data_IF_971631902842
#
_entry.id   IF_971631902842
#
_cell.length_a   1.000
_cell.length_b   1.000
_cell.length_c   1.000
_cell.angle_alpha   90.00
_cell.angle_beta   90.00
_cell.angle_gamma   90.00
#
_symmetry.space_group_name_H-M   'P 1'
#
loop_
_entity.id
_entity.type
_entity.pdbx_description
1 polymer ?
#
# COMPACT_ATOMS: atom_id res chain seq x y z
N UNK A 1 5.86 9.96 -6.74
CA UNK A 1 6.18 9.08 -6.32
C UNK A 1 6.60 7.38 -6.82
N UNK A 2 4.71 7.33 -6.24
CA UNK A 2 4.73 6.05 -6.74
C UNK A 2 4.76 5.71 -8.17
N UNK A 3 3.93 6.56 -9.11
CA UNK A 3 4.22 6.44 -10.71
C UNK A 3 4.85 6.55 -10.90
N UNK A 4 5.92 7.96 -10.65
CA UNK A 4 7.02 8.27 -11.34
C UNK A 4 8.42 7.08 -11.05
N UNK A 5 8.10 6.55 -9.82
CA UNK A 5 9.31 5.77 -9.21
C UNK A 5 9.05 4.25 -10.20
N UNK A 6 7.80 3.58 -10.94
CA UNK A 6 7.68 2.57 -11.36
C UNK A 6 7.22 1.55 -9.96
N UNK A 7 6.98 2.61 -8.60
CA UNK A 7 6.43 1.70 -7.85
C UNK A 7 5.04 0.81 -8.07
N UNK A 8 5.16 -0.87 -8.00
CA UNK A 8 3.48 -1.72 -8.27
C UNK A 8 3.38 -2.36 -6.57
N UNK A 9 4.50 -1.99 -5.64
CA UNK A 9 4.13 -2.46 -4.53
C UNK A 9 4.17 -1.57 -3.12
N UNK A 10 3.17 -1.39 -2.52
CA UNK A 10 2.89 -0.15 -0.87
C UNK A 10 2.82 -1.70 -0.19
N UNK A 11 3.66 -1.14 1.27
CA UNK A 11 3.70 -1.77 2.13
C UNK A 11 3.33 -0.54 3.45
N UNK A 12 2.35 -1.41 4.02
CA UNK A 12 1.49 -0.31 5.30
C UNK A 12 1.87 -1.28 6.40
N UNK A 13 2.92 -1.02 7.31
CA UNK A 13 3.32 -1.22 8.59
C UNK A 13 2.38 -1.06 9.74
N UNK A 14 1.47 -0.40 9.96
CA UNK A 14 0.99 0.11 11.05
C UNK A 14 -0.19 0.32 10.26
N UNK A 15 -1.88 0.02 11.53
CA UNK A 15 -2.95 0.03 11.33
C UNK A 15 -3.12 1.65 10.77
N UNK A 16 -4.73 2.36 10.27
CA UNK A 16 -5.04 3.72 10.38
C UNK A 16 -5.16 4.18 11.43
N UNK A 17 -5.97 3.20 12.86
CA UNK A 17 -5.67 3.72 14.15
C UNK A 17 -5.39 2.87 15.00
N UNK A 18 -4.90 3.17 15.88
CA UNK A 18 -3.80 1.92 16.83
C UNK A 18 -4.14 2.95 18.29
N UNK A 19 -4.33 1.65 18.98
CA UNK A 19 -4.78 2.78 20.58
C UNK A 19 -5.74 3.58 20.82
N UNK A 20 -6.34 3.80 19.75
CA UNK A 20 -7.59 4.98 19.82
C UNK A 20 -6.33 6.26 19.61
N UNK A 21 -5.26 6.19 18.75
CA UNK A 21 -4.70 7.13 18.34
C UNK A 21 -4.72 7.06 16.73
N UNK A 22 -4.81 8.20 16.12
CA UNK A 22 -4.85 8.05 14.65
C UNK A 22 -3.09 7.87 13.97
N UNK A 23 -2.76 6.75 13.33
CA UNK A 23 -1.37 6.44 12.86
C UNK A 23 -1.08 6.70 11.16
N UNK A 24 -2.02 6.81 10.81
CA UNK A 24 -1.91 7.29 9.31
C UNK A 24 -2.90 7.72 8.87
N UNK A 25 -2.99 8.20 7.66
CA UNK A 25 -4.32 8.52 6.79
C UNK A 25 -4.47 7.93 5.76
N UNK A 26 -5.98 7.68 5.52
CA UNK A 26 -6.09 6.82 4.14
C UNK A 26 -6.18 7.73 3.05
N UNK A 27 -4.93 7.13 1.79
CA UNK A 27 -4.54 7.73 0.90
C UNK A 27 -5.31 6.93 -0.06
N UNK A 28 -6.14 6.06 -0.38
CA UNK A 28 -6.93 5.39 -0.95
C UNK A 28 -8.69 5.17 -0.91
N UNK A 29 -9.18 5.05 -1.73
CA UNK A 29 -10.82 4.72 -1.52
C UNK A 29 -10.98 3.82 -0.84
N UNK A 30 -12.37 3.43 -0.11
CA UNK A 30 -12.78 2.29 0.34
C UNK A 30 -13.46 1.23 -0.37
N UNK A 31 -14.13 1.98 -1.70
CA UNK A 31 -15.18 1.56 -2.59
C UNK A 31 -14.78 2.60 -3.97
N UNK A 32 -14.91 2.14 -5.01
CA UNK A 32 -15.02 2.49 -6.22
C UNK A 32 -13.39 2.89 -6.79
N UNK A 33 -13.78 4.58 -7.16
CA UNK A 33 -12.96 5.09 -7.58
C UNK A 33 -12.63 6.86 -6.57
N UNK A 34 -11.37 7.00 -6.83
CA UNK A 34 -11.10 8.43 -6.38
C UNK A 34 -9.90 8.92 -6.78
N UNK A 35 -9.94 10.83 -7.41
CA UNK A 35 -8.96 11.39 -8.01
C UNK A 35 -8.04 12.09 -7.28
N UNK A 36 -6.92 11.39 -7.13
CA UNK A 36 -5.87 11.94 -6.40
C UNK A 36 -4.82 13.12 -7.29
N UNK A 37 -5.48 14.24 -7.57
CA UNK A 37 -5.14 15.08 -8.56
C UNK A 37 -4.73 14.74 -9.85
N UNK A 38 -3.73 14.00 -10.36
CA UNK A 38 -3.68 13.55 -11.99
C UNK A 38 -4.27 12.10 -11.88
N UNK A 39 -3.99 11.19 -10.65
CA UNK A 39 -3.95 10.01 -10.87
C UNK A 39 -5.25 9.31 -10.36
N UNK A 40 -5.89 9.11 -10.99
CA UNK A 40 -7.16 8.01 -10.90
C UNK A 40 -6.78 6.79 -9.72
N UNK A 41 -7.14 6.09 -8.52
CA UNK A 41 -7.17 5.23 -7.89
C UNK A 41 -8.29 4.27 -7.48
N UNK A 42 -8.73 3.37 -8.38
CA UNK A 42 -9.73 2.64 -7.65
C UNK A 42 -9.08 0.84 -7.07
N UNK A 43 -10.42 1.12 -6.12
CA UNK A 43 -9.76 -0.02 -5.13
C UNK A 43 -11.40 -1.57 -5.21
N UNK A 44 -11.06 -1.81 -6.42
CA UNK A 44 -11.92 -3.12 -6.09
C UNK A 44 -12.06 -3.87 -4.91
N UNK A 45 -13.13 -4.49 -4.32
CA UNK A 45 -13.28 -4.97 -3.17
C UNK A 45 -12.62 -5.40 -2.11
N UNK A 46 -11.40 -5.85 -2.55
CA UNK A 46 -10.29 -6.28 -1.86
C UNK A 46 -8.86 -5.17 -1.60
N UNK A 47 -8.96 -4.82 -0.68
CA UNK A 47 -7.97 -3.60 -0.37
C UNK A 47 -6.27 -4.07 -0.71
N UNK A 48 -6.17 -5.11 -1.02
CA UNK A 48 -5.19 -5.28 -1.32
C UNK A 48 -4.41 -5.10 -3.00
N UNK A 49 -5.74 -4.56 -3.70
CA UNK A 49 -4.99 -4.30 -4.86
C UNK A 49 -6.06 -2.92 -5.50
N UNK A 50 -5.14 -2.21 -6.23
CA UNK A 50 -5.04 -1.01 -6.53
C UNK A 50 -4.88 -0.61 -7.73
N UNK A 51 -5.68 -0.16 -8.96
CA UNK A 51 -5.55 0.22 -9.86
C UNK A 51 -5.49 2.00 -10.22
N UNK A 52 -4.07 2.45 -10.65
CA UNK A 52 -3.98 3.63 -10.54
C UNK A 52 -3.90 4.09 -12.77
N UNK A 53 -4.73 4.77 -12.51
CA UNK A 53 -4.91 5.43 -14.22
C UNK A 53 -3.84 7.02 -14.13
N UNK A 54 -2.95 6.99 -14.71
CA UNK A 54 -2.45 8.91 -15.31
C UNK A 54 -3.54 9.24 -15.96
N UNK A 55 -4.68 10.30 -15.74
CA UNK A 55 -5.22 10.75 -16.73
C UNK A 55 -4.54 12.22 -18.15
N UNK A 56 -3.21 12.30 -17.80
CA UNK A 56 -2.54 12.88 -19.06
C UNK A 56 -2.19 11.45 -20.29
N UNK A 57 -1.80 10.60 -19.95
CA UNK A 57 -1.19 9.45 -21.05
C UNK A 57 -2.21 8.55 -20.97
N UNK A 58 -2.99 8.39 -20.31
CA UNK A 58 -3.87 7.18 -20.21
C UNK A 58 -3.58 5.94 -19.90
N UNK A 59 -2.40 6.11 -18.76
CA UNK A 59 -1.39 4.56 -19.02
C UNK A 59 -2.26 4.28 -17.51
N UNK A 60 -2.61 2.92 -17.14
CA UNK A 60 -3.01 1.86 -16.32
C UNK A 60 -1.86 0.83 -15.69
N UNK A 61 -1.70 1.37 -14.28
CA UNK A 61 -1.10 0.40 -13.73
C UNK A 61 -1.46 -0.22 -12.62
N UNK A 62 -1.56 -1.38 -12.10
CA UNK A 62 -1.74 -2.41 -10.98
C UNK A 62 -1.01 -2.59 -10.16
N UNK A 63 -1.23 -1.29 -9.30
CA UNK A 63 -0.51 -1.73 -7.44
C UNK A 63 -1.02 -2.92 -6.77
N UNK A 64 -0.33 -3.16 -5.92
CA UNK A 64 -0.51 -4.25 -4.53
C UNK A 64 -0.49 -3.32 -3.57
N UNK A 65 -1.09 -3.14 -2.55
CA UNK A 65 -0.63 -2.62 -1.21
C UNK A 65 -1.19 -3.70 -0.35
N UNK A 66 -0.62 -3.72 0.42
CA UNK A 66 -0.19 -5.04 1.84
C UNK A 66 -0.52 -4.34 3.13
N UNK A 67 -1.23 -4.39 3.87
CA UNK A 67 -1.50 -3.93 5.24
C UNK A 67 -0.68 -5.21 6.70
N UNK A 68 0.00 -4.87 6.56
CA UNK A 68 0.44 -5.71 7.61
C UNK A 68 0.36 -5.25 9.19
N UNK A 69 -0.64 -5.82 9.68
CA UNK A 69 -1.65 -5.67 10.87
C UNK A 69 -0.96 -5.96 11.80
N UNK A 70 0.27 -6.96 11.72
CA UNK A 70 0.94 -8.36 12.75
C UNK A 70 1.68 -7.84 13.44
N UNK A 71 2.36 -6.09 12.73
CA UNK A 71 3.47 -5.84 13.87
C UNK A 71 2.73 -5.02 15.30
N UNK A 72 3.05 -5.33 16.34
CA UNK A 72 2.73 -4.84 17.38
C UNK A 72 3.53 -3.52 17.80
N UNK A 73 2.62 -2.60 18.37
CA UNK A 73 2.51 -1.28 18.74
C UNK A 73 3.83 -1.21 19.53
N UNK A 74 3.77 -2.28 20.70
CA UNK A 74 4.56 -2.16 21.69
C UNK A 74 5.74 -3.38 20.96
N UNK A 75 6.86 -3.68 20.92
CA UNK A 75 7.71 -4.62 20.85
C UNK A 75 8.26 -5.11 19.13
N UNK A 76 8.66 -5.93 19.01
CA UNK A 76 8.69 -7.00 17.71
C UNK A 76 7.60 -7.78 17.69
N UNK A 77 7.50 -8.49 15.99
CA UNK A 77 6.86 -9.91 15.85
C UNK A 77 7.33 -10.92 16.46
N UNK A 78 6.64 -11.69 17.35
CA UNK A 78 7.22 -12.82 17.40
C UNK A 78 7.93 -14.16 16.43
N UNK A 79 7.46 -13.48 15.44
CA UNK A 79 7.97 -14.31 13.92
C UNK A 79 8.28 -13.50 12.51
N UNK A 80 9.88 -13.98 12.37
CA UNK A 80 9.85 -13.12 11.29
C UNK A 80 9.33 -13.98 9.91
N UNK A 81 8.60 -15.01 10.20
CA UNK A 81 7.74 -15.46 9.03
C UNK A 81 7.28 -14.80 8.03
N UNK A 82 5.97 -13.70 8.71
CA UNK A 82 5.57 -13.14 7.52
C UNK A 82 6.30 -12.10 7.13
N UNK A 83 6.95 -11.19 7.42
CA UNK A 83 8.28 -10.39 6.42
C UNK A 83 9.07 -11.01 6.05
N UNK A 84 9.38 -12.35 6.43
CA UNK A 84 10.26 -13.20 5.20
C UNK A 84 9.16 -13.50 4.09
N UNK A 85 8.16 -14.06 4.00
CA UNK A 85 6.95 -14.47 3.05
C UNK A 85 6.65 -12.97 2.13
N UNK A 86 6.77 -11.57 2.53
CA UNK A 86 6.05 -10.81 2.65
C UNK A 86 7.32 -10.16 1.12
N UNK A 87 8.75 -10.28 1.63
CA UNK A 87 10.22 -10.09 0.74
C UNK A 87 10.10 -10.58 -0.51
N UNK A 88 9.35 -12.09 -0.12
CA UNK A 88 9.42 -13.01 -1.14
C UNK A 88 8.31 -12.71 -2.34
N UNK A 89 7.34 -12.22 -2.01
CA UNK A 89 6.13 -11.65 -3.23
C UNK A 89 6.89 -10.38 -4.00
N UNK A 90 7.55 -9.69 -2.95
CA UNK A 90 8.43 -8.43 -3.60
C UNK A 90 9.33 -8.36 -4.45
N UNK A 91 10.03 -9.69 -5.14
CA UNK A 91 11.29 -10.02 -5.77
C UNK A 91 11.20 -9.24 -6.97
N UNK A 92 10.41 -8.44 -7.42
CA UNK A 92 10.11 -8.03 -9.07
C UNK A 92 11.03 -6.59 -9.00
N UNK A 93 11.74 -6.29 -10.17
CA UNK A 93 12.77 -5.24 -10.68
C UNK A 93 12.17 -3.81 -10.26
N UNK A 94 11.03 -3.66 -9.40
CA UNK A 94 10.66 -2.42 -9.03
C UNK A 94 11.02 -1.61 -7.82
N UNK A 95 11.23 -0.57 -7.20
CA UNK A 95 10.78 -0.53 -5.79
C UNK A 95 9.86 -0.81 -5.19
N UNK A 96 10.24 -0.88 -4.25
CA UNK A 96 9.00 -1.32 -3.04
C UNK A 96 8.85 0.11 -2.06
N UNK A 97 7.57 0.94 -2.42
CA UNK A 97 7.14 1.42 -1.58
C UNK A 97 6.77 0.84 0.39
N UNK A 98 7.77 1.26 1.24
CA UNK A 98 7.42 0.51 2.78
C UNK A 98 7.17 2.05 3.57
N UNK A 99 5.99 2.35 4.40
CA UNK A 99 5.81 3.35 5.08
C UNK A 99 4.93 2.47 6.33
N UNK A 100 5.86 3.33 7.79
CA UNK A 100 4.97 3.46 9.11
C UNK A 100 4.83 4.69 9.15
N UNK A 101 4.28 5.11 10.70
CA UNK A 101 4.00 6.40 11.29
C UNK A 101 5.26 7.13 11.50
#
# INVERSE_FOLDING_TARGET
MVWENGCTVIVMMTALVEDGEKQCDRYWPDEGSSLYHIYEVSTPLCVCVCVCLDWRTQETRTLTQFHFLSWPAQGIPTSTRPLLDFRRYCRRSCPIIVHCR
#
